data_IF_841019401855
#
_entry.id   IF_841019401855
#
_cell.length_a   1.000
_cell.length_b   1.000
_cell.length_c   1.000
_cell.angle_alpha   90.00
_cell.angle_beta   90.00
_cell.angle_gamma   90.00
#
_symmetry.space_group_name_H-M   'P 1'
#
loop_
_entity.id
_entity.type
_entity.pdbx_description
1 polymer ?
#
# COMPACT_ATOMS: atom_id res chain seq x y z
N UNK A 1 1.61 -66.22 -1.17
CA UNK A 1 0.10 -65.37 -1.05
C UNK A 1 1.11 -64.07 -0.50
N UNK A 2 1.21 -63.43 -1.91
CA UNK A 2 1.01 -61.84 -1.75
C UNK A 2 0.01 -60.91 -1.48
N UNK A 3 0.10 -60.44 -0.53
CA UNK A 3 -1.50 -59.47 0.33
C UNK A 3 -0.65 -57.74 -0.62
N UNK A 4 -1.25 -57.46 -1.55
CA UNK A 4 -0.90 -56.13 -2.31
C UNK A 4 -2.32 -55.63 -1.14
N UNK A 5 -1.48 -54.51 -0.49
CA UNK A 5 -2.53 -53.15 0.05
C UNK A 5 -2.80 -52.33 -0.79
N UNK A 6 -3.84 -51.97 -1.44
CA UNK A 6 -4.07 -51.14 -1.97
C UNK A 6 -4.32 -49.78 -0.89
N UNK A 7 -3.62 -48.60 -0.95
CA UNK A 7 -3.51 -47.45 -0.36
C UNK A 7 -4.23 -46.27 -1.04
N UNK A 8 -5.40 -46.17 -0.46
CA UNK A 8 -6.65 -45.35 -0.79
C UNK A 8 -5.79 -43.85 -0.15
N UNK A 9 -5.56 -42.82 -1.45
CA UNK A 9 -5.37 -41.26 -0.65
C UNK A 9 -6.90 -40.92 -0.89
N UNK A 10 -6.91 -40.67 0.87
CA UNK A 10 -8.15 -39.57 0.72
C UNK A 10 -7.71 -37.89 0.39
N UNK A 11 -7.83 -37.14 -0.68
CA UNK A 11 -7.66 -35.66 -1.06
C UNK A 11 -8.80 -35.22 -0.06
N UNK A 12 -8.02 -34.81 1.00
CA UNK A 12 -8.95 -33.61 2.16
C UNK A 12 -8.90 -32.37 1.37
N UNK A 13 -9.73 -31.73 1.23
CA UNK A 13 -9.82 -30.03 0.38
C UNK A 13 -9.36 -28.67 1.49
N UNK A 14 -8.05 -28.74 1.14
CA UNK A 14 -7.71 -27.38 1.96
C UNK A 14 -8.17 -25.89 1.88
N UNK A 15 -9.29 -26.42 2.71
CA UNK A 15 -10.07 -24.75 2.59
C UNK A 15 -9.05 -23.70 3.27
N UNK A 16 -8.36 -23.01 2.65
CA UNK A 16 -8.04 -21.81 2.91
C UNK A 16 -8.71 -21.16 3.81
N UNK A 17 -8.57 -20.62 4.78
CA UNK A 17 -9.20 -19.97 5.73
C UNK A 17 -8.74 -18.74 5.56
N UNK A 18 -9.70 -17.63 5.19
CA UNK A 18 -9.79 -16.13 4.85
C UNK A 18 -9.10 -15.75 6.26
N UNK A 19 -8.13 -15.15 6.66
CA UNK A 19 -7.94 -14.40 7.76
C UNK A 19 -8.56 -13.47 7.97
N UNK A 20 -9.60 -13.65 9.35
CA UNK A 20 -10.34 -12.66 9.43
C UNK A 20 -9.51 -11.30 9.57
N UNK A 21 -9.81 -10.07 8.94
CA UNK A 21 -9.23 -8.79 9.61
C UNK A 21 -9.71 -8.40 10.82
N UNK A 22 -8.03 -7.71 11.54
CA UNK A 22 -7.78 -7.49 12.87
C UNK A 22 -9.38 -6.54 13.06
N UNK A 23 -9.56 -6.60 14.23
CA UNK A 23 -10.66 -5.42 14.95
C UNK A 23 -10.19 -4.15 14.26
N UNK A 24 -11.12 -3.26 14.12
CA UNK A 24 -11.03 -1.51 13.65
C UNK A 24 -10.48 -1.12 14.18
N UNK A 25 -10.44 -1.10 15.87
CA UNK A 25 -9.22 -0.71 16.71
C UNK A 25 -7.30 -0.96 16.30
N UNK A 26 -7.37 -2.32 16.17
CA UNK A 26 -5.88 -2.76 15.77
C UNK A 26 -5.59 -2.32 14.21
N UNK A 27 -6.74 -2.64 13.33
CA UNK A 27 -6.31 -1.78 11.57
C UNK A 27 -5.92 -0.53 12.11
N UNK A 28 -6.93 0.80 12.94
CA UNK A 28 -6.16 2.11 13.41
C UNK A 28 -4.66 2.34 14.10
N UNK A 29 -4.71 1.11 14.70
CA UNK A 29 -3.54 1.75 15.75
C UNK A 29 -2.31 1.19 14.92
N UNK A 30 -2.27 0.05 13.95
CA UNK A 30 -1.66 -0.23 13.05
C UNK A 30 -0.81 0.67 12.18
N UNK A 31 -2.19 0.55 11.09
CA UNK A 31 -2.36 1.48 10.31
C UNK A 31 -1.47 2.95 10.23
N UNK A 32 -2.13 3.98 11.58
CA UNK A 32 -1.53 5.44 11.61
C UNK A 32 0.24 5.16 12.07
N UNK A 33 0.82 3.80 12.16
CA UNK A 33 2.41 3.98 12.39
C UNK A 33 3.17 4.37 11.08
N UNK A 34 2.69 3.48 10.13
CA UNK A 34 3.21 4.65 8.31
C UNK A 34 3.48 5.91 9.15
N UNK A 35 2.59 6.85 9.15
CA UNK A 35 2.62 8.22 9.50
C UNK A 35 3.44 8.81 10.26
N UNK A 36 4.20 10.18 10.38
CA UNK A 36 4.87 11.21 11.15
C UNK A 36 4.25 11.30 12.41
N UNK A 37 4.88 10.79 13.46
CA UNK A 37 3.79 10.95 14.75
C UNK A 37 3.21 11.85 15.32
N UNK A 38 3.47 13.29 14.65
CA UNK A 38 2.62 14.88 14.68
C UNK A 38 1.55 14.22 14.40
N UNK A 39 1.77 13.92 13.20
CA UNK A 39 0.16 13.85 12.82
C UNK A 39 -0.45 11.87 12.13
N UNK A 40 -0.21 11.43 13.36
CA UNK A 40 -0.95 10.18 13.65
C UNK A 40 -2.33 10.61 14.02
N UNK A 41 -2.91 11.62 14.95
CA UNK A 41 -3.78 11.90 15.57
C UNK A 41 -4.84 11.95 14.84
N UNK A 42 -4.59 12.92 13.82
CA UNK A 42 -5.37 12.94 13.01
C UNK A 42 -5.73 12.69 11.70
N UNK A 43 -4.66 11.52 11.08
CA UNK A 43 -4.93 11.07 9.97
C UNK A 43 -6.62 10.23 9.78
N UNK A 44 -7.23 10.40 8.73
CA UNK A 44 -8.37 9.45 7.98
C UNK A 44 -7.89 8.42 8.63
N UNK A 45 -8.74 6.86 8.32
CA UNK A 45 -8.04 5.32 8.26
C UNK A 45 -9.21 5.15 7.41
N UNK A 46 -9.03 4.06 6.75
CA UNK A 46 -9.47 3.28 5.76
C UNK A 46 -9.17 1.74 5.88
N UNK A 47 -9.95 0.96 6.44
CA UNK A 47 -9.86 -0.59 6.79
C UNK A 47 -10.58 -1.58 6.13
N UNK A 48 -10.69 -2.80 6.62
CA UNK A 48 -11.32 -3.95 5.62
C UNK A 48 -12.31 -3.91 6.78
N UNK A 49 -13.88 -4.69 6.93
CA UNK A 49 -15.00 -4.99 7.26
C UNK A 49 -14.71 -6.53 7.17
N UNK A 50 -15.03 -7.14 7.96
CA UNK A 50 -15.65 -8.73 8.11
C UNK A 50 -15.63 -9.85 6.55
N UNK A 51 -16.41 -8.48 5.54
CA UNK A 51 -16.24 -8.86 4.20
C UNK A 51 -15.29 -8.69 3.05
N UNK A 52 -14.18 -8.48 3.87
CA UNK A 52 -13.36 -8.27 2.99
C UNK A 52 -13.15 -6.71 2.45
N UNK A 53 -14.47 -5.57 2.00
CA UNK A 53 -14.28 -4.84 1.98
C UNK A 53 -14.01 -3.63 2.99
N UNK A 54 -13.25 -2.26 2.11
CA UNK A 54 -12.53 -1.26 2.49
C UNK A 54 -13.74 -0.48 2.90
N UNK A 55 -13.81 0.25 4.24
CA UNK A 55 -14.47 1.41 4.78
C UNK A 55 -13.72 2.00 5.80
N UNK A 56 -14.46 3.39 5.75
CA UNK A 56 -13.97 4.49 6.85
C UNK A 56 -13.88 3.85 8.25
N UNK A 57 -12.74 3.59 8.45
CA UNK A 57 -12.86 2.99 10.40
C UNK A 57 -12.35 4.55 11.10
N UNK A 58 -11.91 5.57 10.90
CA UNK A 58 -11.71 6.62 11.32
C UNK A 58 -11.82 7.70 10.50
N UNK A 59 -12.67 8.91 10.73
CA UNK A 59 -13.09 10.08 9.87
C UNK A 59 -11.55 10.77 10.18
N UNK A 60 -10.73 11.29 9.72
CA UNK A 60 -9.64 12.18 9.74
C UNK A 60 -10.41 13.88 9.84
N UNK A 61 -9.02 14.84 10.34
CA UNK A 61 -8.69 15.95 10.85
C UNK A 61 -7.90 16.82 10.07
N UNK A 62 -6.46 16.07 9.24
CA UNK A 62 -5.63 16.17 8.85
C UNK A 62 -5.75 16.04 7.51
N UNK A 63 -4.16 16.14 6.67
CA UNK A 63 -4.36 16.09 5.42
C UNK A 63 -3.46 14.11 5.24
N UNK A 64 -3.68 13.83 5.96
CA UNK A 64 -3.44 12.06 5.88
C UNK A 64 -4.68 11.32 6.01
N UNK A 65 -4.67 10.43 4.62
CA UNK A 65 -5.64 9.12 4.90
C UNK A 65 -4.26 7.65 4.79
N UNK A 66 -4.26 7.06 6.26
CA UNK A 66 -3.96 5.69 6.31
C UNK A 66 -4.68 4.72 5.79
N UNK A 67 -4.22 4.00 4.99
CA UNK A 67 -4.62 2.35 4.53
C UNK A 67 -4.33 1.49 5.51
N UNK A 68 -5.05 0.62 6.06
CA UNK A 68 -5.20 -0.64 6.67
C UNK A 68 -4.11 -1.84 5.91
N UNK A 69 -3.59 -2.82 6.89
CA UNK A 69 -3.18 -3.82 6.06
C UNK A 69 -4.28 -4.96 5.49
N UNK A 70 -3.65 -5.42 3.94
CA UNK A 70 -4.86 -6.05 3.63
C UNK A 70 -4.91 -7.37 4.33
N UNK A 71 -5.51 -8.10 4.68
CA UNK A 71 -6.01 -9.59 5.68
C UNK A 71 -5.65 -10.56 4.10
N UNK A 72 -5.83 -10.19 3.34
CA UNK A 72 -5.20 -11.24 1.94
C UNK A 72 -4.01 -11.22 1.55
N UNK A 73 -3.08 -10.01 1.88
CA UNK A 73 -1.72 -10.19 1.91
C UNK A 73 -0.87 -10.81 3.09
N UNK A 74 0.02 -11.58 2.24
CA UNK A 74 0.94 -12.89 3.11
C UNK A 74 1.63 -11.70 4.10
N UNK A 75 2.17 -10.77 3.65
CA UNK A 75 3.39 -9.53 4.71
C UNK A 75 2.36 -7.99 5.11
N UNK A 76 2.49 -7.93 6.36
CA UNK A 76 2.27 -6.43 6.03
C UNK A 76 2.56 -5.46 6.00
N UNK A 77 1.74 -5.07 5.00
CA UNK A 77 1.98 -3.29 4.71
C UNK A 77 0.72 -2.06 4.98
N UNK A 78 1.34 -1.40 5.88
CA UNK A 78 0.03 0.14 5.74
C UNK A 78 1.06 0.90 4.83
N UNK A 79 0.01 1.88 4.80
CA UNK A 79 0.34 3.10 3.79
C UNK A 79 -0.88 4.20 4.46
N UNK A 80 0.66 5.31 4.61
CA UNK A 80 -0.59 6.62 4.71
C UNK A 80 0.41 7.89 4.14
N UNK A 81 -1.05 8.43 3.05
CA UNK A 81 -1.00 9.20 2.60
C UNK A 81 -1.65 11.13 1.98
N UNK A 82 -1.16 11.75 1.47
CA UNK A 82 -1.87 13.07 1.52
C UNK A 82 -3.08 12.95 0.77
N UNK A 83 -3.75 13.28 1.10
CA UNK A 83 -5.65 12.84 0.95
C UNK A 83 -5.57 13.46 -0.86
N UNK A 84 -4.89 15.00 -1.36
CA UNK A 84 -4.97 14.49 -2.88
C UNK A 84 -5.01 13.15 -3.38
N UNK A 85 -3.65 12.32 -3.17
CA UNK A 85 -3.61 11.13 -3.96
C UNK A 85 -5.04 10.20 -4.11
N UNK A 86 -5.75 10.34 -2.80
CA UNK A 86 -6.52 9.81 -2.39
C UNK A 86 -8.00 9.15 -3.58
N UNK A 87 -8.09 10.32 -4.48
CA UNK A 87 -8.53 9.29 -6.16
C UNK A 87 -7.89 8.71 -7.01
N UNK A 88 -6.35 8.79 -6.89
CA UNK A 88 -5.20 7.90 -7.74
C UNK A 88 -5.24 6.88 -7.07
N UNK A 89 -5.63 6.62 -5.56
CA UNK A 89 -5.33 5.66 -4.95
C UNK A 89 -6.48 4.21 -4.94
N UNK A 90 -7.46 5.13 -4.65
CA UNK A 90 -9.01 4.52 -5.10
C UNK A 90 -9.01 4.10 -6.73
N UNK A 91 -8.68 4.89 -7.38
CA UNK A 91 -8.95 3.76 -8.88
C UNK A 91 -7.74 2.55 -8.90
N UNK A 92 -6.73 3.07 -8.44
CA UNK A 92 -5.29 1.90 -8.34
C UNK A 92 -6.04 0.46 -7.56
N UNK A 93 -7.35 0.76 -6.08
CA UNK A 93 -7.60 -0.37 -5.76
C UNK A 93 -8.92 -1.04 -6.61
N UNK A 94 -9.78 -0.24 -7.25
CA UNK A 94 -11.03 -0.50 -8.07
C UNK A 94 -9.97 -1.17 -9.36
N UNK A 95 -9.27 -0.46 -9.83
CA UNK A 95 -9.00 -1.55 -10.73
C UNK A 95 -7.87 -3.03 -10.63
N UNK A 96 -7.79 -3.27 -9.39
CA UNK A 96 -7.01 -4.23 -8.69
C UNK A 96 -8.31 -5.68 -8.56
N UNK A 97 -9.35 -4.74 -8.30
CA UNK A 97 -10.88 -5.71 -7.55
C UNK A 97 -11.22 -6.03 -8.95
N UNK A 98 -11.07 -5.40 -10.15
CA UNK A 98 -11.09 -6.34 -11.61
C UNK A 98 -10.04 -6.99 -12.08
N UNK A 99 -9.20 -7.20 -11.44
CA UNK A 99 -8.29 -7.96 -11.62
C UNK A 99 -7.33 -7.61 -12.62
N UNK A 100 -7.26 -6.02 -13.00
CA UNK A 100 -6.37 -5.09 -13.84
C UNK A 100 -4.93 -4.99 -12.60
N UNK A 101 -3.71 -5.74 -12.80
CA UNK A 101 -2.55 -5.06 -11.69
C UNK A 101 -1.58 -5.65 -12.73
N UNK A 102 -0.29 -4.99 -11.93
CA UNK A 102 1.52 -5.07 -12.37
C UNK A 102 1.07 -3.48 -13.29
N UNK A 103 2.65 -3.28 -13.77
CA UNK A 103 2.97 -1.75 -14.00
C UNK A 103 2.07 -1.10 -14.78
N UNK A 104 1.98 -1.75 -16.13
CA UNK A 104 0.93 -1.42 -17.26
C UNK A 104 -0.20 -0.67 -16.92
N UNK A 105 -1.20 -0.86 -15.94
CA UNK A 105 -2.20 -0.34 -15.30
C UNK A 105 -2.32 0.94 -14.99
N UNK A 106 -0.97 1.77 -14.72
CA UNK A 106 -0.72 3.19 -14.46
C UNK A 106 -1.04 3.65 -15.92
N UNK A 107 -0.30 3.30 -17.22
CA UNK A 107 -0.04 3.88 -18.10
C UNK A 107 -1.45 3.49 -18.98
N UNK A 108 -1.71 2.47 -19.23
CA UNK A 108 -3.22 2.23 -19.35
C UNK A 108 -4.41 2.67 -19.04
N UNK A 109 -4.39 2.69 -17.74
CA UNK A 109 -5.60 2.91 -17.25
C UNK A 109 -5.42 4.35 -16.27
N UNK A 110 -4.66 4.49 -15.31
CA UNK A 110 -5.21 6.11 -14.32
C UNK A 110 -4.11 7.30 -15.19
N UNK A 111 -3.17 6.84 -16.16
CA UNK A 111 -2.56 8.27 -16.72
C UNK A 111 -3.13 8.28 -17.47
N UNK A 112 -4.10 7.75 -18.29
CA UNK A 112 -4.77 7.98 -19.58
C UNK A 112 -6.00 8.99 -19.39
N UNK A 113 -6.85 8.26 -17.76
CA UNK A 113 -7.98 9.09 -17.35
C UNK A 113 -7.48 9.84 -16.74
N UNK A 114 -6.17 10.70 -15.78
CA UNK A 114 -5.64 12.25 -15.96
C UNK A 114 -5.51 12.82 -16.62
N UNK A 115 -4.75 12.05 -18.11
CA UNK A 115 -4.65 13.25 -19.30
C UNK A 115 -5.81 13.64 -19.62
N UNK A 116 -7.37 12.66 -19.74
CA UNK A 116 -8.68 12.83 -20.25
C UNK A 116 -9.32 13.77 -19.07
N UNK A 117 -8.67 14.26 -18.10
CA UNK A 117 -9.74 14.68 -16.73
C UNK A 117 -10.30 14.26 -16.17
N UNK A 118 -10.59 12.74 -16.26
CA UNK A 118 -11.46 11.89 -15.38
C UNK A 118 -11.08 11.60 -14.21
N UNK A 119 -9.81 11.44 -14.16
CA UNK A 119 -9.14 11.17 -13.01
C UNK A 119 -8.60 12.28 -12.16
N UNK A 120 -8.66 12.88 -11.07
CA UNK A 120 -8.14 13.99 -10.08
C UNK A 120 -6.32 13.31 -9.99
N UNK A 121 -5.72 14.34 -10.22
CA UNK A 121 -4.20 13.73 -9.51
C UNK A 121 -3.33 15.49 -9.25
N UNK A 122 -2.93 15.21 -8.23
CA UNK A 122 -2.41 16.78 -7.26
C UNK A 122 -0.68 17.09 -8.50
N UNK A 123 -0.65 18.22 -8.69
CA UNK A 123 -0.30 18.86 -9.82
C UNK A 123 1.21 18.95 -8.74
N UNK A 124 1.30 19.52 -7.41
CA UNK A 124 1.73 19.62 -6.59
C UNK A 124 2.22 18.08 -5.47
N UNK A 125 3.52 18.55 -5.50
CA UNK A 125 4.44 17.07 -4.78
C UNK A 125 3.74 16.39 -3.45
N UNK A 126 3.25 15.30 -3.25
CA UNK A 126 2.62 14.79 -2.44
C UNK A 126 3.05 13.23 -1.53
N UNK A 127 3.17 13.65 -0.35
CA UNK A 127 3.87 12.59 0.32
C UNK A 127 2.84 11.05 0.49
N UNK A 128 3.53 9.83 0.47
CA UNK A 128 3.11 8.86 0.55
C UNK A 128 4.40 7.97 1.45
N UNK A 129 3.99 7.57 2.63
CA UNK A 129 4.59 6.47 3.67
C UNK A 129 4.37 5.55 3.41
N UNK A 130 4.93 4.12 3.26
CA UNK A 130 4.47 2.60 3.43
C UNK A 130 5.74 2.09 4.25
N UNK A 131 4.73 1.75 5.27
CA UNK A 131 5.18 1.07 6.32
C UNK A 131 5.25 -0.83 5.94
N UNK A 132 6.24 -1.54 5.81
CA UNK A 132 6.44 -2.96 5.81
C UNK A 132 6.84 -3.50 7.13
N UNK A 133 6.51 -4.92 7.05
CA UNK A 133 6.51 -5.58 8.55
C UNK A 133 6.43 -6.93 8.61
N UNK A 134 7.18 -7.71 9.60
CA UNK A 134 6.75 -9.31 9.27
C UNK A 134 5.28 -9.41 10.19
N UNK A 135 4.85 -8.21 10.15
CA UNK A 135 3.38 -8.46 11.36
C UNK A 135 2.94 -7.08 12.64
N UNK A 136 1.32 -7.06 12.95
CA UNK A 136 1.56 -6.37 13.91
C UNK A 136 1.28 -6.84 14.71
N UNK A 137 2.27 -6.91 16.33
CA UNK A 137 2.00 -7.17 17.27
C UNK A 137 0.52 -6.29 18.40
N UNK A 138 -0.24 -7.80 18.67
CA UNK A 138 -1.62 -6.78 19.13
C UNK A 138 -1.25 -5.93 20.72
N UNK A 139 -0.69 -7.18 21.21
CA UNK A 139 0.28 -7.06 23.04
C UNK A 139 0.99 -5.48 23.20
N UNK A 140 1.44 -5.79 22.21
CA UNK A 140 2.98 -4.38 22.26
C UNK A 140 2.17 -3.14 21.49
N UNK A 141 1.60 -3.43 20.78
CA UNK A 141 0.51 -2.36 19.65
C UNK A 141 2.01 -1.75 18.36
N UNK A 142 2.30 -2.95 17.95
CA UNK A 142 3.91 -2.65 17.32
C UNK A 142 3.84 -3.35 16.01
N UNK A 143 3.95 -2.46 14.81
CA UNK A 143 4.56 -3.52 13.69
C UNK A 143 6.27 -4.35 13.95
N UNK A 144 6.07 -5.69 14.09
CA UNK A 144 7.19 -6.09 14.42
C UNK A 144 8.67 -5.92 12.76
N UNK A 145 9.60 -5.55 13.13
CA UNK A 145 10.93 -5.37 12.23
C UNK A 145 10.04 -4.73 11.19
N UNK A 146 9.07 -3.13 11.49
CA UNK A 146 8.84 -2.14 10.86
C UNK A 146 9.97 -1.69 10.31
N UNK A 147 9.59 -1.05 8.71
CA UNK A 147 10.52 -0.52 7.89
C UNK A 147 9.45 0.79 7.10
N UNK A 148 10.01 1.84 7.43
CA UNK A 148 9.06 2.98 6.51
C UNK A 148 9.61 3.25 5.29
N UNK A 149 9.24 3.09 4.16
CA UNK A 149 9.54 4.19 2.97
C UNK A 149 8.74 4.87 2.31
N UNK A 150 9.23 5.75 1.77
CA UNK A 150 8.72 7.14 1.80
C UNK A 150 8.78 7.26 0.59
N UNK A 151 7.73 7.92 -0.41
CA UNK A 151 7.60 8.19 -1.93
C UNK A 151 6.96 9.63 -1.89
N UNK A 152 7.66 10.27 -2.55
CA UNK A 152 7.46 11.29 -2.79
C UNK A 152 6.54 11.84 -4.45
N UNK A 153 5.72 11.56 -5.03
CA UNK A 153 4.91 12.22 -5.94
C UNK A 153 5.00 13.00 -6.31
N UNK A 154 6.07 13.32 -8.06
CA UNK A 154 6.53 14.77 -8.25
C UNK A 154 6.28 14.60 -10.04
N UNK A 155 5.13 14.46 -9.94
CA UNK A 155 4.40 14.56 -11.40
C UNK A 155 5.08 15.35 -12.45
N UNK A 156 5.68 14.40 -13.63
CA UNK A 156 6.38 14.70 -14.87
C UNK A 156 7.49 15.08 -14.55
N UNK A 157 8.45 14.77 -13.39
CA UNK A 157 9.77 15.71 -13.28
C UNK A 157 10.57 14.50 -13.70
N UNK A 158 12.14 14.75 -14.31
CA UNK A 158 13.06 14.39 -15.06
C UNK A 158 13.85 14.11 -13.90
N UNK A 159 14.98 13.41 -14.51
CA UNK A 159 16.70 13.44 -13.84
C UNK A 159 17.06 14.87 -13.63
N UNK A 160 17.07 15.81 -15.38
CA UNK A 160 17.73 17.02 -15.16
C UNK A 160 16.64 17.72 -14.27
N UNK A 161 15.68 18.07 -14.11
CA UNK A 161 14.40 18.83 -13.05
C UNK A 161 14.94 18.69 -12.01
N UNK A 162 15.16 17.46 -11.72
CA UNK A 162 15.70 16.96 -10.29
C UNK A 162 17.27 16.48 -9.72
N UNK A 163 17.86 16.21 -10.21
CA UNK A 163 19.34 16.43 -10.17
C UNK A 163 18.85 14.76 -9.70
N UNK A 164 18.29 14.11 -9.66
CA UNK A 164 18.03 12.57 -9.06
C UNK A 164 18.43 11.35 -10.03
N UNK A 165 19.03 10.25 -9.82
CA UNK A 165 19.58 9.23 -9.80
C UNK A 165 17.90 8.31 -10.76
N UNK A 166 18.08 8.00 -11.79
CA UNK A 166 16.88 6.67 -12.07
C UNK A 166 17.19 5.58 -11.72
N UNK A 167 18.03 5.16 -11.28
CA UNK A 167 18.64 3.95 -10.85
C UNK A 167 18.65 3.78 -9.56
N UNK A 168 17.44 3.07 -9.34
CA UNK A 168 16.80 2.29 -7.88
C UNK A 168 18.49 2.03 -6.76
N UNK A 169 18.64 2.79 -5.98
CA UNK A 169 19.58 1.93 -4.75
C UNK A 169 19.10 2.13 -3.15
N UNK A 170 19.25 1.41 -2.55
CA UNK A 170 18.68 1.32 -1.59
C UNK A 170 19.47 2.03 -0.31
N UNK A 171 18.81 3.27 0.67
CA UNK A 171 19.70 3.87 1.18
C UNK A 171 19.95 5.56 0.70
N UNK A 172 19.52 5.57 -1.11
CA UNK A 172 19.88 6.56 -1.71
C UNK A 172 18.37 6.71 -2.71
N UNK A 173 18.03 8.24 -2.42
CA UNK A 173 16.71 8.35 -3.19
C UNK A 173 16.71 8.74 -4.47
N UNK A 174 16.01 8.48 -5.19
CA UNK A 174 16.01 7.91 -6.83
C UNK A 174 14.48 8.01 -7.64
N UNK A 175 14.45 8.50 -8.52
CA UNK A 175 13.41 8.93 -9.49
C UNK A 175 12.77 7.49 -10.26
N UNK A 176 11.95 7.17 -9.34
CA UNK A 176 10.91 6.15 -10.68
C UNK A 176 9.94 6.52 -11.57
N UNK A 177 9.76 6.58 -12.57
CA UNK A 177 8.66 7.07 -13.62
C UNK A 177 9.31 8.33 -14.13
N UNK A 178 10.34 8.47 -14.29
CA UNK A 178 11.07 9.89 -14.88
C UNK A 178 10.26 10.02 -16.06
N UNK A 179 9.69 11.16 -16.14
CA UNK A 179 8.81 12.09 -17.27
C UNK A 179 7.68 11.71 -17.61
N UNK A 180 7.39 10.96 -16.29
CA UNK A 180 5.86 10.12 -16.72
C UNK A 180 4.87 11.22 -15.42
N UNK A 181 3.58 11.23 -16.12
CA UNK A 181 2.90 11.72 -14.79
C UNK A 181 2.66 10.51 -13.41
N UNK A 182 3.31 9.39 -13.32
CA UNK A 182 3.93 8.86 -12.42
C UNK A 182 5.03 9.09 -11.72
N UNK A 183 5.94 9.88 -12.10
CA UNK A 183 7.11 10.15 -11.42
C UNK A 183 7.13 10.69 -9.74
N UNK A 184 8.29 10.22 -9.33
CA UNK A 184 7.59 10.04 -8.01
C UNK A 184 9.74 9.21 -7.55
N UNK A 185 9.63 10.37 -5.84
CA UNK A 185 11.09 10.20 -5.40
C UNK A 185 10.77 8.76 -4.26
N UNK A 186 11.85 7.79 -4.55
CA UNK A 186 11.53 6.47 -3.88
C UNK A 186 12.45 6.77 -2.78
N UNK A 187 12.78 6.37 -1.58
CA UNK A 187 13.42 6.67 -0.75
C UNK A 187 13.45 5.34 0.33
N UNK A 188 13.73 4.16 0.36
CA UNK A 188 14.16 3.03 1.20
C UNK A 188 15.14 3.37 1.86
N UNK A 189 14.91 2.97 3.12
CA UNK A 189 15.94 3.31 4.44
C UNK A 189 17.38 2.18 3.83
N UNK A 190 18.35 1.69 4.50
CA UNK A 190 19.22 1.30 4.14
C UNK A 190 18.38 -0.26 5.32
N UNK A 191 19.29 -0.96 5.03
CA UNK A 191 19.30 -2.56 6.05
C UNK A 191 19.27 -2.15 7.24
N UNK A 192 19.14 -2.44 8.34
CA UNK A 192 19.66 -2.36 10.03
C UNK A 192 20.68 -3.94 9.84
#
# INVERSE_FOLDING_TARGET
>A
MKNSVLLFLLLLPLTAAAQTPLSAEHQIASAIQAAPEEMRAGAAVLGYGADGKLAELRKGTNELVCLADNPKDTTFSAACYHKDLEPYMARGRELTAQGVTGGNRNAEYRWKEIKEGKLKFPKEPRMLYVLSGKGYDEASGKVTDGVVRWVIYVPNATAESTGLSTKSKRGEPWLMDAGTLGAHIMITPPMK
#
